data_IF_946377505185
#
_entry.id   IF_946377505185
#
_cell.length_a   1.000
_cell.length_b   1.000
_cell.length_c   1.000
_cell.angle_alpha   90.00
_cell.angle_beta   90.00
_cell.angle_gamma   90.00
#
_symmetry.space_group_name_H-M   'P 1'
#
loop_
_entity.id
_entity.type
_entity.pdbx_description
1 polymer ?
#
# COMPACT_ATOMS: atom_id res chain seq x y z
N UNK A 1 8.18 15.12 -27.30
CA UNK A 1 8.07 15.96 -26.24
C UNK A 1 6.75 15.98 -26.38
N UNK A 2 5.56 15.20 -26.01
CA UNK A 2 4.38 15.30 -26.68
C UNK A 2 3.49 14.32 -25.50
N UNK A 3 4.04 13.78 -24.65
CA UNK A 3 4.05 12.80 -23.33
C UNK A 3 3.64 13.11 -22.21
N UNK A 4 3.96 14.69 -22.24
CA UNK A 4 4.25 15.67 -20.84
C UNK A 4 2.45 16.28 -20.59
N UNK A 5 1.31 16.63 -21.74
CA UNK A 5 0.07 17.14 -21.67
C UNK A 5 -0.98 16.73 -21.78
N UNK A 6 -0.99 15.21 -21.38
CA UNK A 6 -2.64 14.86 -20.73
C UNK A 6 -2.88 14.00 -19.70
N UNK A 7 -1.78 14.28 -18.61
CA UNK A 7 -2.68 13.74 -17.11
C UNK A 7 -3.77 14.62 -17.05
N UNK A 8 -4.74 14.26 -17.30
CA UNK A 8 -6.34 14.62 -16.96
C UNK A 8 -6.23 14.29 -15.92
N UNK A 9 -6.89 14.73 -14.65
CA UNK A 9 -7.27 14.55 -13.38
C UNK A 9 -7.37 13.20 -13.36
N UNK A 10 -8.12 12.06 -14.35
CA UNK A 10 -8.12 10.78 -13.82
C UNK A 10 -7.11 9.94 -14.23
N UNK A 11 -6.28 10.82 -14.63
CA UNK A 11 -4.33 9.81 -14.78
C UNK A 11 -4.02 10.34 -13.45
N UNK A 12 -4.53 11.14 -12.64
CA UNK A 12 -3.91 11.52 -11.32
C UNK A 12 -3.96 10.55 -10.62
N UNK A 13 -5.83 10.10 -10.47
CA UNK A 13 -5.80 9.09 -9.50
C UNK A 13 -5.30 7.66 -9.75
N UNK A 14 -5.26 7.39 -10.88
CA UNK A 14 -4.83 6.25 -11.71
C UNK A 14 -3.95 5.93 -11.37
N UNK A 15 -2.77 6.96 -11.14
CA UNK A 15 -1.68 7.12 -10.81
C UNK A 15 -1.09 6.70 -8.89
N UNK A 16 -1.94 7.33 -8.34
CA UNK A 16 -2.07 6.83 -7.43
C UNK A 16 -2.50 5.82 -6.48
N UNK A 17 -3.32 5.31 -7.55
CA UNK A 17 -3.86 3.72 -7.37
C UNK A 17 -2.51 2.72 -7.56
N UNK A 18 -2.34 3.26 -8.82
CA UNK A 18 -1.18 2.57 -9.08
C UNK A 18 -0.06 2.23 -8.22
N UNK A 19 0.21 3.86 -7.72
CA UNK A 19 1.70 3.67 -6.83
C UNK A 19 0.95 3.11 -5.40
N UNK A 20 0.10 3.00 -4.93
CA UNK A 20 -0.21 2.33 -4.03
C UNK A 20 -0.64 0.33 -3.96
N UNK A 21 -1.03 -0.01 -5.40
CA UNK A 21 -1.60 -1.28 -5.48
C UNK A 21 0.42 -2.13 -5.77
N UNK A 22 1.19 -1.21 -6.47
CA UNK A 22 2.54 -1.51 -7.07
C UNK A 22 3.60 -0.53 -5.62
N UNK A 23 3.92 -0.75 -5.08
CA UNK A 23 4.85 -0.17 -3.64
C UNK A 23 6.25 0.26 -4.91
N UNK A 24 6.28 1.48 -4.83
CA UNK A 24 7.25 2.13 -5.93
C UNK A 24 7.04 2.53 -7.31
N UNK A 25 5.87 2.51 -7.82
CA UNK A 25 5.64 2.74 -8.98
C UNK A 25 5.42 4.15 -9.69
N UNK A 26 5.36 4.34 -8.79
CA UNK A 26 5.32 6.20 -8.98
C UNK A 26 6.73 6.49 -8.81
N UNK A 27 7.67 6.21 -8.47
CA UNK A 27 8.72 6.78 -8.45
C UNK A 27 9.60 6.28 -9.79
N UNK A 28 9.18 4.96 -10.33
CA UNK A 28 10.05 4.51 -11.69
C UNK A 28 9.47 5.24 -12.78
N UNK A 29 7.67 5.97 -12.81
CA UNK A 29 7.43 6.74 -13.97
C UNK A 29 8.31 7.85 -14.04
N UNK A 30 8.78 8.38 -12.86
CA UNK A 30 9.47 9.26 -12.84
C UNK A 30 10.66 9.61 -13.15
N UNK A 31 11.36 8.07 -13.27
CA UNK A 31 12.45 8.01 -14.08
C UNK A 31 13.62 7.79 -12.78
N UNK A 32 13.30 7.85 -11.54
CA UNK A 32 13.55 7.61 -10.32
C UNK A 32 14.18 6.37 -9.74
N UNK A 33 14.41 5.30 -10.79
CA UNK A 33 14.73 3.90 -10.55
C UNK A 33 15.28 3.62 -9.65
N UNK A 34 16.19 4.05 -8.69
CA UNK A 34 16.61 3.85 -7.75
C UNK A 34 15.56 4.18 -6.31
N UNK A 35 15.61 4.78 -6.44
CA UNK A 35 14.30 5.35 -4.95
C UNK A 35 12.82 4.36 -5.31
N UNK A 36 12.87 3.74 -6.64
CA UNK A 36 11.13 3.48 -6.38
C UNK A 36 11.80 1.76 -6.31
N UNK A 37 13.08 0.97 -6.63
CA UNK A 37 13.80 0.13 -6.36
C UNK A 37 13.79 0.10 -4.57
N UNK A 38 14.51 0.88 -4.23
CA UNK A 38 14.47 0.79 -2.86
C UNK A 38 12.87 0.69 -1.75
N UNK A 39 11.78 1.27 -2.31
CA UNK A 39 10.84 1.69 -1.36
C UNK A 39 10.06 0.17 -2.29
N UNK A 40 10.31 -0.28 -3.24
CA UNK A 40 9.84 -1.66 -3.35
C UNK A 40 10.24 -2.60 -2.47
N UNK A 41 11.60 -2.77 -2.31
CA UNK A 41 12.38 -3.88 -1.83
C UNK A 41 12.26 -3.65 -0.27
N UNK A 42 12.15 -2.58 0.40
CA UNK A 42 11.93 -2.41 2.02
C UNK A 42 10.41 -3.07 1.98
N UNK A 43 9.39 -2.45 1.63
CA UNK A 43 7.93 -3.01 1.21
C UNK A 43 7.30 -4.13 1.47
N UNK A 44 7.99 -4.82 0.52
CA UNK A 44 7.78 -5.77 -0.06
C UNK A 44 8.87 -6.81 0.60
N UNK A 45 9.84 -6.73 0.72
CA UNK A 45 10.66 -7.25 1.86
C UNK A 45 10.17 -7.31 3.28
N UNK A 46 9.71 -6.54 3.86
CA UNK A 46 9.32 -6.41 5.04
C UNK A 46 8.43 -7.28 5.13
N UNK A 47 7.19 -7.51 3.89
CA UNK A 47 6.01 -7.69 3.89
C UNK A 47 6.12 -9.43 3.51
N UNK A 48 6.82 -9.58 2.96
CA UNK A 48 7.45 -10.91 2.76
C UNK A 48 8.28 -11.46 4.33
N UNK A 49 8.92 -11.08 5.09
CA UNK A 49 9.76 -11.18 5.96
C UNK A 49 8.29 -11.69 7.28
N UNK A 50 6.99 -10.92 7.13
CA UNK A 50 6.12 -11.31 8.08
C UNK A 50 5.60 -12.26 7.78
N UNK A 51 5.17 -12.66 6.12
CA UNK A 51 4.82 -13.95 5.69
C UNK A 51 5.79 -15.25 6.08
N UNK A 52 6.47 -15.10 6.18
CA UNK A 52 7.98 -16.32 6.49
C UNK A 52 8.05 -16.75 7.88
N UNK A 53 7.62 -15.45 8.61
CA UNK A 53 7.01 -15.24 9.81
C UNK A 53 5.43 -15.97 9.99
N UNK A 54 5.02 -17.08 9.12
CA UNK A 54 3.46 -17.03 9.37
C UNK A 54 2.34 -16.91 9.16
N UNK A 55 2.60 -15.20 9.16
CA UNK A 55 1.81 -14.16 9.46
C UNK A 55 0.90 -14.05 7.51
N UNK A 56 -0.46 -13.97 8.36
CA UNK A 56 -1.30 -14.00 7.01
C UNK A 56 -2.20 -12.40 7.45
N UNK A 57 -2.55 -11.96 6.27
CA UNK A 57 -3.60 -10.93 6.55
C UNK A 57 -4.69 -11.51 7.33
N UNK A 58 -4.91 -10.65 8.44
CA UNK A 58 -5.73 -10.64 9.30
C UNK A 58 -7.57 -10.56 8.98
N UNK A 59 -8.02 -10.96 8.43
CA UNK A 59 -9.60 -11.20 8.19
C UNK A 59 -10.51 -10.47 9.54
N UNK A 60 -10.78 -9.67 10.11
CA UNK A 60 -11.96 -9.57 11.09
C UNK A 60 -13.05 -9.66 11.04
N UNK A 61 -13.49 -9.95 12.38
CA UNK A 61 -15.14 -10.43 12.52
C UNK A 61 -15.66 -8.88 12.43
N UNK A 62 -16.70 -9.25 11.86
CA UNK A 62 -17.13 -7.82 11.33
C UNK A 62 -18.24 -7.76 12.16
N UNK A 63 -19.20 -8.95 12.72
CA UNK A 63 -20.42 -8.61 13.49
C UNK A 63 -20.09 -7.86 14.72
N UNK A 64 -20.44 -7.10 15.19
CA UNK A 64 -20.06 -6.47 16.23
C UNK A 64 -20.82 -6.81 17.52
N UNK A 65 -22.04 -7.59 17.40
CA UNK A 65 -22.25 -8.47 18.46
C UNK A 65 -21.66 -9.89 18.63
N UNK A 66 -20.17 -10.32 18.18
CA UNK A 66 -19.75 -11.09 18.37
C UNK A 66 -18.89 -10.70 19.20
N UNK A 67 -18.66 -12.25 20.44
CA UNK A 67 -17.78 -11.62 21.23
C UNK A 67 -16.43 -11.80 20.97
N UNK A 68 -16.07 -12.52 19.62
CA UNK A 68 -14.42 -12.45 18.85
C UNK A 68 -14.80 -11.25 18.11
N UNK A 69 -15.24 -9.90 18.04
CA UNK A 69 -15.34 -8.48 17.61
C UNK A 69 -14.40 -8.01 18.37
N UNK A 70 -12.81 -7.29 17.43
CA UNK A 70 -12.15 -6.86 18.22
C UNK A 70 -11.39 -5.35 17.20
N UNK A 71 -11.89 -4.35 17.96
CA UNK A 71 -11.56 -2.92 16.86
C UNK A 71 -10.02 -3.06 16.63
N UNK A 72 -8.96 -3.94 17.53
CA UNK A 72 -7.38 -3.89 16.99
C UNK A 72 -7.44 -4.80 15.88
N UNK A 73 -8.11 -6.06 16.33
CA UNK A 73 -8.17 -6.52 14.19
C UNK A 73 -8.69 -5.94 13.51
N UNK A 74 -9.62 -5.27 13.50
CA UNK A 74 -10.46 -4.14 12.52
C UNK A 74 -9.09 -3.15 12.07
N UNK A 75 -8.54 -2.85 13.27
CA UNK A 75 -7.54 -1.52 12.53
C UNK A 75 -6.31 -2.18 12.19
N UNK A 76 -5.75 -3.23 12.54
CA UNK A 76 -4.89 -4.39 11.75
C UNK A 76 -4.56 -4.49 10.42
N UNK A 77 -5.86 -4.86 9.86
CA UNK A 77 -6.80 -5.58 9.03
C UNK A 77 -6.59 -3.94 7.78
N UNK A 78 -7.26 -2.82 8.28
CA UNK A 78 -7.07 -1.83 7.52
C UNK A 78 -5.53 -1.70 7.13
N UNK A 79 -4.97 -1.49 8.22
CA UNK A 79 -3.32 -1.34 8.12
C UNK A 79 -2.68 -1.85 7.03
N UNK A 80 -2.59 -3.11 6.86
CA UNK A 80 -2.15 -4.38 6.41
C UNK A 80 -2.74 -4.20 4.82
N UNK A 81 -3.94 -3.61 4.91
CA UNK A 81 -4.85 -3.22 3.25
C UNK A 81 -3.84 -2.44 2.76
N UNK A 82 -3.22 -1.60 3.24
CA UNK A 82 -2.21 -0.33 3.07
C UNK A 82 -1.01 -0.69 1.95
N UNK A 83 -0.44 -2.19 2.11
CA UNK A 83 -0.17 -3.14 0.93
C UNK A 83 -0.69 -3.54 0.10
N UNK A 84 -1.82 -2.75 -0.67
CA UNK A 84 -2.73 -3.03 -1.42
C UNK A 84 -2.92 -4.48 -2.38
N UNK A 85 -1.51 -4.10 -3.32
CA UNK A 85 -1.38 -5.36 -4.03
C UNK A 85 -0.52 -6.94 -3.18
N UNK A 86 -0.01 -6.52 -2.25
CA UNK A 86 0.29 -7.47 -1.31
C UNK A 86 -0.73 -8.32 -0.84
N UNK A 87 -1.55 -7.75 0.01
CA UNK A 87 -2.44 -7.93 1.04
C UNK A 87 -4.05 -8.52 0.07
N UNK A 88 -3.91 -7.71 -1.32
CA UNK A 88 -4.76 -8.88 -1.90
C UNK A 88 -4.49 -9.88 -2.70
N UNK A 89 -3.07 -10.28 -2.91
CA UNK A 89 -2.58 -11.41 -3.51
C UNK A 89 -2.70 -12.25 -2.38
N UNK A 90 -2.53 -12.43 -0.65
CA UNK A 90 -2.98 -12.75 0.26
C UNK A 90 -4.41 -13.48 0.66
N UNK A 91 -5.03 -12.51 0.41
CA UNK A 91 -6.75 -12.83 0.43
C UNK A 91 -7.26 -13.52 -0.67
N UNK A 92 -6.96 -13.39 -2.01
CA UNK A 92 -7.07 -13.94 -3.08
C UNK A 92 -6.62 -15.63 -2.72
N UNK A 93 -4.98 -15.68 -2.53
CA UNK A 93 -4.34 -16.79 -1.88
C UNK A 93 -5.35 -17.79 -0.94
N UNK A 94 -5.72 -16.93 -0.37
CA UNK A 94 -6.56 -17.68 0.94
C UNK A 94 -7.94 -18.63 0.67
N UNK A 95 -8.25 -18.01 -0.89
CA UNK A 95 -8.85 -18.36 -0.94
C UNK A 95 -8.92 -19.53 -1.64
N UNK A 96 -7.77 -19.74 -2.37
CA UNK A 96 -7.06 -20.74 -3.26
C UNK A 96 -6.31 -21.90 -2.36
N UNK A 97 -6.16 -21.73 -1.32
CA UNK A 97 -5.78 -22.90 -0.38
C UNK A 97 -3.99 -23.50 -0.60
N UNK A 98 -3.64 -23.00 -1.31
CA UNK A 98 -1.88 -22.74 -1.16
C UNK A 98 -1.25 -22.94 0.15
N UNK A 99 -0.88 -24.26 0.83
CA UNK A 99 0.27 -24.82 1.96
C UNK A 99 0.76 -23.18 2.30
N UNK A 100 1.77 -23.17 1.17
CA UNK A 100 2.71 -21.77 2.32
C UNK A 100 2.47 -20.82 2.59
N UNK A 101 1.22 -20.08 2.86
CA UNK A 101 0.17 -18.84 3.07
C UNK A 101 -0.16 -19.34 4.49
N UNK A 102 -0.33 -20.85 4.67
CA UNK A 102 -1.23 -21.25 5.94
C UNK A 102 -0.93 -20.14 7.32
N UNK A 103 -1.77 -19.37 7.53
CA UNK A 103 -1.87 -18.67 9.22
C UNK A 103 -1.58 -19.85 10.08
N UNK A 104 -0.71 -19.73 10.88
CA UNK A 104 -0.38 -20.75 12.45
C UNK A 104 -0.52 -19.79 13.49
N UNK A 105 -1.57 -19.69 13.76
CA UNK A 105 -2.02 -18.74 14.86
C UNK A 105 -1.65 -19.07 15.83
N UNK A 106 -1.62 -20.53 15.96
CA UNK A 106 -0.61 -21.37 16.89
C UNK A 106 0.78 -20.92 17.44
N UNK A 107 1.29 -20.12 16.53
CA UNK A 107 2.96 -19.80 16.91
C UNK A 107 3.08 -18.58 17.04
N UNK A 108 4.30 -18.68 18.27
CA UNK A 108 4.64 -17.86 18.95
C UNK A 108 4.87 -16.19 18.35
N UNK A 109 5.70 -16.48 16.84
CA UNK A 109 5.57 -15.46 15.85
C UNK A 109 4.98 -14.87 14.97
N UNK A 110 3.54 -15.44 15.32
CA UNK A 110 1.76 -14.94 14.61
C UNK A 110 1.91 -13.15 14.64
N UNK A 111 1.96 -12.74 16.10
CA UNK A 111 1.72 -11.83 16.39
C UNK A 111 2.72 -10.23 16.09
N UNK A 112 3.93 -10.95 15.94
CA UNK A 112 5.12 -10.31 15.39
C UNK A 112 4.67 -10.08 13.77
N UNK A 113 4.58 -11.53 13.03
CA UNK A 113 4.17 -11.18 11.70
C UNK A 113 3.25 -10.54 11.30
N UNK A 114 2.15 -10.24 11.73
CA UNK A 114 1.08 -9.78 11.85
C UNK A 114 1.11 -7.93 12.09
N UNK A 115 2.50 -7.46 12.40
CA UNK A 115 2.93 -6.22 13.18
C UNK A 115 4.19 -5.60 12.04
N UNK A 116 4.79 -6.83 11.34
CA UNK A 116 5.51 -6.45 10.57
C UNK A 116 4.47 -6.45 8.55
N UNK A 117 3.29 -7.32 8.59
CA UNK A 117 2.34 -6.70 7.54
C UNK A 117 2.01 -5.06 7.89
N UNK A 118 1.58 -4.92 9.02
CA UNK A 118 0.35 -3.71 9.14
C UNK A 118 1.76 -2.47 8.91
N UNK A 119 3.26 -2.60 9.22
CA UNK A 119 4.36 -1.71 9.59
C UNK A 119 4.42 -1.33 7.70
N UNK A 120 4.54 -2.49 6.70
CA UNK A 120 4.39 -2.47 5.50
C UNK A 120 3.22 -2.04 4.79
N UNK A 121 2.48 -2.31 5.33
CA UNK A 121 0.88 -1.26 5.25
C UNK A 121 0.76 -0.14 5.53
N UNK A 122 1.54 0.34 6.41
CA UNK A 122 1.72 1.72 6.87
C UNK A 122 2.40 2.29 6.23
N UNK A 123 3.68 2.01 6.05
CA UNK A 123 4.32 2.83 5.36
C UNK A 123 4.33 3.19 3.59
N UNK A 124 3.68 1.55 3.47
CA UNK A 124 3.33 1.95 1.73
C UNK A 124 2.17 3.07 1.60
N UNK A 125 1.51 3.50 2.40
CA UNK A 125 0.19 4.68 2.50
C UNK A 125 1.09 5.86 2.42
N UNK A 126 2.03 5.82 3.64
CA UNK A 126 2.74 7.38 3.49
C UNK A 126 3.53 7.54 2.55
N UNK A 127 4.35 6.59 1.88
CA UNK A 127 4.81 6.42 0.20
C UNK A 127 4.24 7.32 -0.64
N UNK A 128 2.58 6.75 -0.75
CA UNK A 128 1.71 7.14 -1.58
C UNK A 128 0.96 8.52 -1.08
N UNK A 129 1.37 8.94 0.15
CA UNK A 129 0.39 10.35 0.72
C UNK A 129 1.95 11.23 0.38
N UNK A 130 2.99 10.99 0.58
CA UNK A 130 4.64 11.69 0.20
C UNK A 130 4.49 11.95 -1.58
N UNK A 131 4.07 10.77 -2.11
CA UNK A 131 4.17 10.97 -3.76
C UNK A 131 2.96 12.46 -4.42
N UNK A 132 1.60 11.97 -3.41
CA UNK A 132 0.57 12.46 -3.87
C UNK A 132 1.05 14.35 -3.67
N UNK A 133 1.58 14.35 -2.48
CA UNK A 133 1.90 15.85 -2.49
C UNK A 133 2.74 16.33 -2.90
N UNK A 134 4.20 15.62 -3.17
CA UNK A 134 5.49 16.33 -3.88
C UNK A 134 5.01 16.34 -5.41
N UNK A 135 4.20 15.65 -5.58
CA UNK A 135 3.47 15.72 -7.55
C UNK A 135 2.65 15.96 -7.57
N UNK A 136 1.08 15.77 -6.96
CA UNK A 136 -0.25 16.04 -7.53
C UNK A 136 -0.75 17.56 -6.69
N UNK A 137 -0.06 17.77 -5.87
CA UNK A 137 -0.39 18.97 -5.00
C UNK A 137 0.33 20.12 -5.68
N UNK A 138 1.85 20.30 -5.48
CA UNK A 138 2.61 21.12 -6.19
C UNK A 138 2.35 21.27 -7.58
N UNK A 139 1.82 20.32 -8.65
CA UNK A 139 1.58 20.82 -9.80
C UNK A 139 0.07 21.65 -10.03
N UNK A 140 -0.68 21.94 -9.16
CA UNK A 140 -1.62 22.41 -8.76
C UNK A 140 -1.25 23.72 -8.32
N UNK A 141 -0.79 24.10 -7.66
CA UNK A 141 0.04 25.64 -7.15
C UNK A 141 0.83 26.30 -8.70
N UNK A 142 2.01 25.61 -9.27
CA UNK A 142 2.31 26.41 -10.58
C UNK A 142 1.36 26.36 -11.31
N UNK A 143 0.12 25.96 -11.36
CA UNK A 143 -1.04 25.79 -13.06
C UNK A 143 -1.39 27.20 -12.09
N UNK A 144 -2.32 27.37 -11.02
CA UNK A 144 -2.69 28.78 -10.41
C UNK A 144 -2.07 29.82 -10.15
N UNK A 145 -0.81 29.99 -9.75
CA UNK A 145 -0.22 31.40 -10.15
C UNK A 145 0.29 31.59 -12.33
N UNK A 146 0.24 30.42 -12.85
CA UNK A 146 0.61 31.00 -14.07
C UNK A 146 -0.91 31.26 -14.67
N UNK A 147 -2.26 30.97 -13.87
CA UNK A 147 -3.48 31.27 -14.77
C UNK A 147 -3.70 32.82 -13.82
N UNK A 148 -3.23 33.25 -12.91
CA UNK A 148 -3.19 34.72 -12.15
C UNK A 148 -2.45 35.60 -12.33
N UNK A 149 -1.44 35.18 -13.38
CA UNK A 149 -0.14 36.19 -13.72
C UNK A 149 -0.80 36.51 -15.27
N UNK A 150 -2.14 36.27 -16.08
CA UNK A 150 -2.46 36.99 -17.38
C UNK A 150 -3.00 37.86 -17.21
N UNK A 151 -3.89 38.24 -15.99
CA UNK A 151 -4.13 39.51 -15.42
C UNK A 151 -4.14 40.88 -15.34
#
# INVERSE_FOLDING_TARGET
MELERKLSVGSGVGLVVGSWLVPGLGFVLRRNYWRGAAVFLILNGTFLLGLLLHGTVLVPEFRYYSPAFNIVNLLTFIGQLGNAGASLFCLAHDRLQWDILRADETHPWFDLAALYLLVSGCMNYFCVGSFYDRYLAAGKTQGEERAGGEQ
#
